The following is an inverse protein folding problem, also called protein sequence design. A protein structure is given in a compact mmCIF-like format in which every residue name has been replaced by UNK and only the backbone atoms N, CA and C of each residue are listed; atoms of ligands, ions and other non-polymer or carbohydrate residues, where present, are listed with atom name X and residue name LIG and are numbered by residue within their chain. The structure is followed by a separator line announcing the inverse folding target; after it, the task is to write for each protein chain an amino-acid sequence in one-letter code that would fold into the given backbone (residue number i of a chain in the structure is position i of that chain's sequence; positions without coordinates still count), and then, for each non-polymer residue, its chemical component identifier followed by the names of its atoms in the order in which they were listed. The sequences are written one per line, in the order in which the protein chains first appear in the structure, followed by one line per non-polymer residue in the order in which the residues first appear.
data_IF_203613189232
#
_entry.id   IF_203613189232
#
_cell.length_a   1.000
_cell.length_b   1.000
_cell.length_c   1.000
_cell.angle_alpha   90.00
_cell.angle_beta   90.00
_cell.angle_gamma   90.00
#
_symmetry.space_group_name_H-M   'P 1'
#
loop_
_entity.id
_entity.type
_entity.pdbx_description
1 polymer ?
#
# COMPACT_ATOMS: atom_id res chain seq x y z
N UNK A 1 -15.26 -1.74 11.79
CA UNK A 1 -14.26 -1.28 11.10
C UNK A 1 -14.32 -0.17 10.03
N UNK A 2 -12.82 1.21 10.65
CA UNK A 2 -13.53 2.38 9.86
C UNK A 2 -12.40 2.24 8.93
N UNK A 3 -13.03 2.41 7.83
CA UNK A 3 -12.20 2.56 6.49
C UNK A 3 -11.61 3.90 6.72
N UNK A 4 -10.60 4.36 6.99
CA UNK A 4 -10.05 5.47 6.43
C UNK A 4 -10.16 6.31 5.33
N UNK A 5 -11.73 6.71 4.66
CA UNK A 5 -11.81 7.01 3.35
C UNK A 5 -11.29 8.28 3.51
N UNK A 6 -9.69 8.55 3.37
CA UNK A 6 -8.98 9.88 3.06
C UNK A 6 -10.02 10.67 2.33
N UNK A 7 -10.95 11.60 3.30
CA UNK A 7 -11.63 12.91 2.51
C UNK A 7 -11.27 13.72 1.13
N UNK A 8 -11.93 13.48 -0.27
CA UNK A 8 -11.04 13.64 -1.68
C UNK A 8 -10.89 14.33 -2.34
N UNK A 9 -10.17 15.42 -0.55
CA UNK A 9 -10.04 17.02 -1.33
C UNK A 9 -8.54 17.02 -0.48
N UNK A 10 -7.99 16.01 0.35
CA UNK A 10 -6.79 15.98 0.44
C UNK A 10 -6.11 16.14 -0.21
N UNK A 11 -4.67 17.17 -0.17
CA UNK A 11 -3.42 16.96 -1.09
C UNK A 11 -2.90 16.15 -0.85
N UNK A 12 -1.69 15.43 -2.12
CA UNK A 12 -0.91 14.41 -1.74
C UNK A 12 -0.09 14.35 -0.86
N UNK A 13 0.65 15.49 -0.61
CA UNK A 13 1.49 15.90 0.75
C UNK A 13 1.08 15.82 2.15
N UNK A 14 -0.21 16.26 2.55
CA UNK A 14 -1.22 16.04 3.78
C UNK A 14 -1.46 14.68 3.67
N UNK A 15 -1.73 13.68 2.79
CA UNK A 15 -1.56 12.67 2.93
C UNK A 15 -0.55 11.49 3.35
N UNK A 16 0.01 12.01 2.66
CA UNK A 16 1.30 11.58 3.20
C UNK A 16 2.07 11.61 4.22
N UNK A 17 2.05 13.00 4.92
CA UNK A 17 1.94 13.42 6.21
C UNK A 17 1.54 12.51 7.26
N UNK A 18 0.02 12.57 7.14
CA UNK A 18 -1.08 11.95 7.62
C UNK A 18 -0.40 10.29 7.63
N UNK A 19 0.13 9.63 6.62
CA UNK A 19 0.16 7.86 6.75
C UNK A 19 1.81 7.86 7.77
N UNK A 20 2.54 9.00 7.47
CA UNK A 20 3.82 9.11 8.43
C UNK A 20 3.60 9.26 9.70
N UNK A 21 2.88 9.82 10.36
CA UNK A 21 2.07 10.38 11.76
C UNK A 21 1.20 9.16 12.75
N UNK A 22 0.49 8.30 11.78
CA UNK A 22 -0.26 6.76 11.85
C UNK A 22 0.76 5.65 12.80
N UNK A 23 0.35 5.42 13.72
CA UNK A 23 1.11 4.43 14.67
C UNK A 23 0.48 3.10 13.60
N UNK A 24 1.36 1.78 14.00
CA UNK A 24 1.27 0.85 13.63
C UNK A 24 -0.28 0.21 13.74
N UNK A 25 -0.28 0.58 15.29
CA UNK A 25 -1.49 -0.25 15.46
C UNK A 25 -2.89 0.37 14.89
N UNK A 26 -3.28 1.51 14.58
CA UNK A 26 -3.76 2.46 13.98
C UNK A 26 -3.95 2.01 11.89
N UNK A 27 -2.97 1.18 11.58
CA UNK A 27 -3.11 0.88 10.50
C UNK A 27 -3.91 -0.42 10.26
N UNK A 28 -4.41 -0.50 9.26
CA UNK A 28 -6.08 -1.47 9.10
C UNK A 28 -5.42 -2.28 8.35
N UNK A 29 -4.61 -3.18 7.92
CA UNK A 29 -3.77 -4.34 7.45
C UNK A 29 -4.77 -5.64 7.20
N UNK A 30 -6.19 -5.58 7.57
CA UNK A 30 -7.50 -6.18 6.95
C UNK A 30 -7.13 -6.39 6.05
N UNK A 31 -7.42 -5.20 4.97
CA UNK A 31 -7.17 -5.42 3.04
C UNK A 31 -5.65 -5.69 2.68
N UNK A 32 -4.70 -6.53 3.42
CA UNK A 32 -3.90 -6.98 2.61
C UNK A 32 -3.77 -8.81 3.05
N UNK A 33 -4.02 -9.08 2.23
CA UNK A 33 -3.96 -10.55 1.59
C UNK A 33 -3.05 -11.25 2.13
N UNK A 34 -3.03 -12.29 2.80
CA UNK A 34 -2.20 -13.42 3.53
C UNK A 34 -0.65 -13.65 2.46
N UNK A 35 0.34 -13.62 2.44
CA UNK A 35 1.53 -13.95 2.02
C UNK A 35 1.65 -15.51 1.81
N UNK A 36 0.78 -16.56 0.96
CA UNK A 36 0.84 -17.52 0.49
C UNK A 36 2.04 -18.39 -0.53
N UNK A 37 1.59 -19.70 -0.73
CA UNK A 37 2.49 -20.43 -1.60
C UNK A 37 2.03 -20.22 -2.78
N UNK A 38 0.67 -19.66 -3.02
CA UNK A 38 0.44 -19.63 -4.47
C UNK A 38 1.16 -17.78 -4.75
N UNK A 39 0.94 -17.15 -4.02
CA UNK A 39 1.14 -15.66 -4.42
C UNK A 39 2.80 -15.70 -4.75
N UNK A 40 3.53 -16.66 -4.11
CA UNK A 40 5.46 -16.85 -4.37
C UNK A 40 5.41 -17.26 -5.65
N UNK A 41 4.55 -18.40 -5.71
CA UNK A 41 4.44 -19.22 -7.03
C UNK A 41 4.52 -18.27 -8.60
N UNK A 42 3.39 -17.40 -7.99
CA UNK A 42 3.26 -16.28 -9.26
C UNK A 42 3.95 -14.80 -9.23
N UNK A 43 5.12 -14.93 -8.19
CA UNK A 43 5.20 -13.59 -7.92
C UNK A 43 6.34 -13.51 -9.25
N UNK A 44 6.58 -12.61 -10.10
CA UNK A 44 7.96 -12.38 -10.55
C UNK A 44 8.96 -11.16 -10.27
N UNK A 45 10.13 -11.70 -10.61
CA UNK A 45 11.15 -10.45 -10.14
C UNK A 45 11.02 -9.26 -11.01
N UNK A 46 11.06 -8.35 -10.96
CA UNK A 46 11.09 -7.08 -11.69
C UNK A 46 12.32 -6.53 -11.87
N UNK A 47 12.85 -7.25 -12.66
CA UNK A 47 14.48 -6.86 -13.31
C UNK A 47 14.59 -5.29 -13.25
N UNK A 48 14.98 -3.96 -12.73
CA UNK A 48 15.24 -2.85 -13.09
C UNK A 48 15.60 -2.36 -14.50
N UNK A 49 16.51 -2.87 -15.28
CA UNK A 49 16.33 -2.69 -16.55
C UNK A 49 15.18 -3.05 -17.54
N UNK A 50 13.97 -3.24 -17.14
CA UNK A 50 12.64 -3.71 -17.93
C UNK A 50 11.67 -2.49 -17.53
N UNK A 51 11.85 -1.41 -16.49
CA UNK A 51 11.18 -0.36 -16.56
C UNK A 51 10.95 0.64 -17.84
N UNK A 52 11.17 0.36 -18.92
CA UNK A 52 10.20 1.73 -19.44
C UNK A 52 9.17 1.45 -19.06
N UNK A 53 9.05 2.98 -18.53
CA UNK A 53 7.54 3.48 -18.36
C UNK A 53 6.28 3.56 -19.51
N UNK A 54 5.29 2.26 -19.22
CA UNK A 54 4.53 2.52 -19.77
C UNK A 54 3.30 3.39 -20.03
#
# INVERSE_FOLDING_TARGET
MNKENFPPNLSLEEREKKLLEMSDEEIDYSDIPPLDEDFFNNATLVNKRNLKLL
#
